data_IF_560890283293
#
_entry.id   IF_560890283293
#
_cell.length_a   1.000
_cell.length_b   1.000
_cell.length_c   1.000
_cell.angle_alpha   90.00
_cell.angle_beta   90.00
_cell.angle_gamma   90.00
#
_symmetry.space_group_name_H-M   'P 1'
#
loop_
_entity.id
_entity.type
_entity.pdbx_description
1 polymer ?
#
# COMPACT_ATOMS: atom_id res chain seq x y z
N UNK A 1 -34.65 -25.94 22.72
CA UNK A 1 -34.98 -26.58 21.73
C UNK A 1 -35.98 -26.14 21.02
N UNK A 2 -36.51 -26.04 19.86
CA UNK A 2 -37.58 -25.93 19.31
C UNK A 2 -38.50 -26.83 19.73
N UNK A 3 -40.45 -26.39 19.09
CA UNK A 3 -40.70 -25.62 18.53
C UNK A 3 -41.91 -24.58 19.36
N UNK A 4 -42.88 -24.56 18.79
CA UNK A 4 -43.62 -23.77 17.49
C UNK A 4 -44.49 -22.73 18.14
N UNK A 5 -44.59 -21.58 17.00
CA UNK A 5 -45.84 -20.47 16.73
C UNK A 5 -45.82 -19.80 15.20
N UNK A 6 -45.98 -21.08 14.20
CA UNK A 6 -46.82 -20.50 13.11
C UNK A 6 -48.38 -20.44 13.50
N UNK A 7 -48.71 -18.63 13.26
CA UNK A 7 -50.08 -18.14 13.83
C UNK A 7 -50.28 -17.53 11.52
N UNK A 8 -50.98 -18.18 10.98
CA UNK A 8 -51.51 -18.01 9.94
C UNK A 8 -52.21 -16.31 10.22
N UNK A 9 -51.73 -15.28 9.03
CA UNK A 9 -53.19 -14.43 8.77
C UNK A 9 -52.93 -14.34 7.68
N UNK A 10 -53.89 -14.12 6.87
CA UNK A 10 -54.46 -13.90 5.29
C UNK A 10 -53.93 -13.54 4.41
N UNK A 11 -53.32 -13.27 3.59
CA UNK A 11 -52.48 -12.59 2.45
C UNK A 11 -53.95 -12.18 1.61
N UNK A 12 -54.57 -11.67 1.51
CA UNK A 12 -55.44 -11.41 0.33
C UNK A 12 -54.59 -9.82 -0.29
N UNK A 13 -53.95 -9.99 -1.03
CA UNK A 13 -53.48 -10.00 -2.03
C UNK A 13 -54.51 -8.39 -3.07
N UNK A 14 -54.29 -7.61 -2.62
CA UNK A 14 -54.94 -6.09 -3.45
C UNK A 14 -54.18 -6.47 -4.78
N UNK A 15 -55.09 -5.99 -6.21
CA UNK A 15 -53.84 -5.39 -7.13
C UNK A 15 -53.14 -4.04 -6.94
N UNK A 16 -52.03 -4.11 -7.31
CA UNK A 16 -51.83 -2.60 -7.78
C UNK A 16 -50.32 -2.55 -6.39
N UNK A 17 -50.02 -2.94 -5.80
CA UNK A 17 -48.32 -2.63 -4.99
C UNK A 17 -47.17 -3.34 -5.91
N UNK A 18 -46.37 -1.94 -6.08
CA UNK A 18 -45.21 -2.75 -5.90
C UNK A 18 -43.97 -3.11 -5.28
N UNK A 19 -43.75 -4.05 -4.84
CA UNK A 19 -43.16 -4.95 -3.48
C UNK A 19 -42.13 -4.84 -4.07
N UNK A 20 -41.04 -4.06 -4.26
CA UNK A 20 -39.42 -4.51 -4.94
C UNK A 20 -38.58 -3.78 -3.73
N UNK A 21 -39.11 -2.84 -2.82
CA UNK A 21 -38.19 -1.80 -2.39
C UNK A 21 -37.86 -2.52 -0.84
N UNK A 22 -39.10 -2.90 0.11
CA UNK A 22 -39.46 -3.10 1.62
C UNK A 22 -39.02 -4.54 1.91
N UNK A 23 -37.47 -4.92 1.60
CA UNK A 23 -36.74 -5.92 2.32
C UNK A 23 -35.08 -5.44 2.24
N UNK A 24 -35.33 -4.49 2.87
CA UNK A 24 -33.89 -3.74 3.25
C UNK A 24 -33.82 -3.43 4.74
N UNK A 25 -34.77 -2.64 5.20
CA UNK A 25 -34.94 -1.39 6.56
C UNK A 25 -34.65 -2.37 7.84
N UNK A 26 -34.21 -4.06 7.93
CA UNK A 26 -34.21 -4.44 9.23
C UNK A 26 -32.58 -4.94 9.10
N UNK A 27 -31.53 -4.85 8.33
CA UNK A 27 -30.27 -4.82 8.56
C UNK A 27 -29.68 -2.97 9.45
N UNK A 28 -30.77 -2.50 9.46
CA UNK A 28 -29.95 -1.00 9.58
C UNK A 28 -29.12 -0.25 10.48
N UNK A 29 -28.12 -1.39 11.48
CA UNK A 29 -27.66 -1.39 12.51
C UNK A 29 -26.04 -1.36 11.90
N UNK A 30 -25.34 -1.72 11.02
CA UNK A 30 -24.08 -2.07 10.37
C UNK A 30 -24.09 -1.41 9.54
N UNK A 31 -23.14 -0.13 8.93
CA UNK A 31 -22.58 0.41 7.99
C UNK A 31 -21.33 0.17 7.30
N UNK A 32 -21.19 -0.03 6.15
CA UNK A 32 -19.71 -0.69 5.78
C UNK A 32 -18.85 1.07 5.38
N UNK A 33 -17.84 0.41 6.22
CA UNK A 33 -17.13 1.64 6.66
C UNK A 33 -15.43 0.99 5.55
N UNK A 34 -14.44 1.94 5.17
CA UNK A 34 -12.55 1.95 4.79
C UNK A 34 -12.13 1.66 5.54
N UNK A 35 -11.37 -0.06 5.89
CA UNK A 35 -10.67 0.02 6.87
C UNK A 35 -8.87 0.03 6.10
N UNK A 36 -8.30 0.33 6.54
CA UNK A 36 -6.62 0.39 5.75
C UNK A 36 -5.83 -0.61 6.91
N UNK A 37 -5.29 -1.59 6.04
CA UNK A 37 -4.34 -2.52 6.49
C UNK A 37 -2.97 -1.39 7.25
N UNK A 38 -1.79 -2.06 8.26
CA UNK A 38 -0.81 -1.43 8.04
C UNK A 38 0.14 -1.25 6.98
N UNK A 39 0.93 -0.30 7.01
CA UNK A 39 1.97 -0.21 6.01
C UNK A 39 3.00 -1.51 6.07
N UNK A 40 3.08 -1.66 5.00
CA UNK A 40 4.49 -2.60 4.83
C UNK A 40 6.00 -1.70 5.03
N UNK A 41 6.67 -2.50 5.26
CA UNK A 41 8.08 -1.76 5.28
C UNK A 41 8.44 -1.44 3.89
N UNK A 42 9.23 -0.25 4.03
CA UNK A 42 10.14 0.00 3.20
C UNK A 42 10.78 -0.63 2.50
N UNK A 43 10.61 -1.05 0.45
CA UNK A 43 11.31 -1.30 -0.14
C UNK A 43 12.56 -1.47 -0.22
N UNK A 44 13.29 0.15 0.35
CA UNK A 44 14.17 0.73 0.19
C UNK A 44 14.49 1.15 1.52
N UNK A 45 16.25 0.50 2.26
CA UNK A 45 16.63 1.28 3.64
C UNK A 45 17.14 2.46 3.31
N UNK A 46 17.89 3.10 2.23
CA UNK A 46 18.57 4.15 1.84
C UNK A 46 17.77 4.51 1.20
N UNK A 47 17.67 6.21 0.68
CA UNK A 47 16.59 6.69 -0.82
C UNK A 47 15.26 6.53 -0.75
N UNK A 48 14.94 6.89 -2.35
CA UNK A 48 13.71 6.65 -2.61
C UNK A 48 13.35 5.22 -2.45
N UNK A 49 12.02 4.78 -1.98
CA UNK A 49 11.39 3.32 -1.91
C UNK A 49 10.12 3.68 -2.47
N UNK A 50 9.63 1.93 -2.12
CA UNK A 50 7.87 1.85 -2.31
C UNK A 50 7.48 1.13 -1.15
N UNK A 51 6.69 1.34 -0.43
CA UNK A 51 5.46 0.58 1.06
C UNK A 51 4.32 0.60 -0.13
N UNK A 52 3.28 -0.48 0.58
CA UNK A 52 1.90 -0.91 -0.03
C UNK A 52 1.34 -1.09 1.14
N UNK A 53 0.02 -1.06 1.32
CA UNK A 53 -0.80 -1.22 2.32
C UNK A 53 -2.33 -1.89 1.34
N UNK A 54 -3.05 -2.86 2.45
CA UNK A 54 -4.47 -3.23 1.30
C UNK A 54 -5.29 -1.96 2.39
N UNK A 55 -6.54 -2.42 1.20
CA UNK A 55 -7.83 -1.25 2.26
C UNK A 55 -8.98 -2.18 1.53
N UNK A 56 -9.68 -2.59 2.55
CA UNK A 56 -10.89 -3.26 2.46
C UNK A 56 -12.10 -2.52 2.85
N UNK A 57 -13.16 -2.72 2.79
CA UNK A 57 -14.15 -3.00 2.85
C UNK A 57 -15.23 -3.45 3.84
N UNK A 58 -15.47 -3.39 5.33
CA UNK A 58 -15.76 -4.14 6.32
C UNK A 58 -17.39 -3.42 6.59
N UNK A 59 -18.20 -4.63 7.18
CA UNK A 59 -19.54 -3.59 8.28
C UNK A 59 -18.78 -3.50 9.28
N UNK A 60 -19.35 -2.19 10.02
CA UNK A 60 -18.92 -1.42 10.98
C UNK A 60 -20.17 -1.38 11.88
N UNK A 61 -20.36 -1.73 13.05
CA UNK A 61 -21.90 -1.61 13.93
C UNK A 61 -22.37 0.02 14.05
N UNK A 62 -23.21 0.16 14.87
CA UNK A 62 -23.54 1.52 15.32
C UNK A 62 -22.77 1.87 16.60
N UNK A 63 -21.80 1.13 17.27
CA UNK A 63 -21.30 1.31 18.16
C UNK A 63 -19.63 1.31 17.92
N UNK A 64 -19.15 1.09 16.71
CA UNK A 64 -17.95 1.14 15.91
C UNK A 64 -17.17 0.22 15.94
N UNK A 65 -17.83 -0.82 16.39
CA UNK A 65 -17.16 -2.67 15.35
C UNK A 65 -16.87 -3.08 15.20
N UNK A 66 -15.90 -3.24 14.11
CA UNK A 66 -15.45 -4.20 13.11
C UNK A 66 -16.05 -4.94 12.88
N UNK A 67 -16.93 -5.36 12.27
CA UNK A 67 -16.86 -7.14 11.78
C UNK A 67 -15.91 -7.83 10.91
N UNK A 68 -16.25 -9.15 11.44
CA UNK A 68 -15.50 -9.88 10.24
C UNK A 68 -16.11 -10.19 9.24
N UNK A 69 -14.74 -10.23 8.23
CA UNK A 69 -15.29 -9.98 6.44
C UNK A 69 -15.42 -9.11 6.19
N UNK A 70 -14.93 -9.05 4.36
CA UNK A 70 -15.00 -8.07 4.03
C UNK A 70 -16.53 -8.06 3.13
N UNK A 71 -16.84 -6.79 2.73
CA UNK A 71 -18.18 -6.93 1.92
C UNK A 71 -17.85 -5.69 0.42
N UNK A 72 -18.51 -6.74 -0.63
CA UNK A 72 -17.90 -5.96 -2.00
C UNK A 72 -18.94 -4.61 -1.95
N UNK A 73 -20.01 -3.83 -1.19
CA UNK A 73 -20.77 -3.26 -1.37
C UNK A 73 -20.36 -2.05 -0.38
N UNK A 74 -21.49 -0.92 -0.49
CA UNK A 74 -21.31 0.63 0.52
C UNK A 74 -20.41 1.44 0.60
N UNK A 75 -18.73 0.80 0.72
CA UNK A 75 -18.33 1.10 -0.11
C UNK A 75 -17.83 2.01 -1.29
N UNK A 76 -17.19 3.28 -1.70
CA UNK A 76 -17.51 3.60 -2.62
C UNK A 76 -15.40 3.82 -3.35
N UNK A 77 -15.84 3.41 -4.35
CA UNK A 77 -14.27 3.14 -5.06
C UNK A 77 -13.46 4.21 -5.11
N UNK A 78 -14.38 5.57 -5.15
CA UNK A 78 -13.63 6.91 -5.14
C UNK A 78 -13.17 7.46 -3.64
N UNK A 79 -13.60 6.82 -2.39
CA UNK A 79 -12.84 6.90 -1.08
C UNK A 79 -12.11 6.07 -0.93
N UNK A 80 -11.65 4.96 -1.79
CA UNK A 80 -10.62 3.45 -1.58
C UNK A 80 -9.08 4.35 -1.42
N UNK A 81 -8.45 4.59 -0.72
CA UNK A 81 -7.11 5.40 -0.46
C UNK A 81 -6.11 4.65 -1.78
N UNK A 82 -5.12 5.07 -1.78
CA UNK A 82 -3.13 4.60 -2.18
C UNK A 82 -3.62 3.70 -1.64
N UNK A 83 -3.11 2.07 -1.90
CA UNK A 83 -2.78 1.46 -1.66
C UNK A 83 -0.78 0.78 -1.94
N UNK A 84 -0.44 1.75 -2.73
CA UNK A 84 1.34 2.34 -2.70
C UNK A 84 1.26 3.77 -2.62
N UNK A 85 2.46 3.91 -1.80
CA UNK A 85 2.79 5.03 -1.66
C UNK A 85 4.72 5.11 -1.58
N UNK A 86 5.07 6.65 -2.18
CA UNK A 86 6.51 6.17 -1.56
C UNK A 86 6.69 6.57 -0.81
N UNK A 87 8.50 5.74 -0.28
CA UNK A 87 8.87 6.52 1.11
C UNK A 87 10.46 6.93 0.71
N UNK A 88 11.15 7.45 1.79
CA UNK A 88 12.31 8.23 1.55
C UNK A 88 12.90 8.21 2.46
N UNK A 89 14.33 7.38 2.96
CA UNK A 89 15.18 7.23 3.94
C UNK A 89 16.22 8.57 4.11
N UNK A 90 16.22 9.04 3.14
CA UNK A 90 17.23 10.27 3.20
C UNK A 90 18.38 9.18 2.17
N UNK A 91 20.10 9.96 1.77
CA UNK A 91 20.66 10.06 0.76
C UNK A 91 20.92 8.83 0.97
N UNK A 92 21.66 7.48 0.31
CA UNK A 92 22.13 6.78 0.41
C UNK A 92 23.88 7.00 0.35
N UNK A 93 24.36 6.44 1.58
CA UNK A 93 25.96 6.82 1.57
C UNK A 93 26.91 6.05 1.18
N UNK A 94 27.29 6.69 0.02
CA UNK A 94 28.35 5.54 -0.83
C UNK A 94 29.40 5.18 0.67
N UNK A 95 29.70 4.28 0.22
CA UNK A 95 30.36 3.14 1.29
C UNK A 95 31.88 2.97 0.39
N UNK A 96 32.59 3.73 -0.66
CA UNK A 96 33.22 3.74 -1.29
C UNK A 96 33.54 4.79 -1.99
N UNK A 97 34.66 5.85 -2.60
CA UNK A 97 34.75 6.56 -3.59
C UNK A 97 35.65 6.51 -4.29
N UNK A 98 36.03 6.66 -5.65
CA UNK A 98 37.04 6.82 -6.41
C UNK A 98 37.52 8.29 -6.20
N UNK A 99 39.32 7.77 -5.78
CA UNK A 99 40.29 8.84 -5.61
C UNK A 99 40.91 8.62 -6.72
N UNK A 100 41.06 9.45 -7.71
CA UNK A 100 42.52 9.83 -9.00
C UNK A 100 43.44 10.30 -7.91
N UNK A 101 44.93 9.70 -8.06
CA UNK A 101 45.79 9.93 -7.57
C UNK A 101 46.67 10.81 -8.23
N UNK A 102 47.75 11.44 -9.09
CA UNK A 102 48.54 12.19 -9.62
C UNK A 102 49.30 11.11 -11.12
N UNK A 103 49.30 11.58 -12.15
CA UNK A 103 49.57 10.96 -12.94
C UNK A 103 51.14 10.48 -12.52
N UNK A 104 51.88 9.44 -12.51
CA UNK A 104 53.07 8.95 -12.35
C UNK A 104 54.28 9.76 -13.50
N UNK A 105 55.48 10.11 -13.18
CA UNK A 105 56.51 10.96 -13.41
C UNK A 105 57.15 9.89 -14.90
N UNK A 106 57.01 9.86 -16.33
CA UNK A 106 57.76 9.62 -17.05
C UNK A 106 59.37 9.87 -17.00
N UNK A 107 59.94 8.74 -16.36
CA UNK A 107 61.52 8.96 -16.49
C UNK A 107 62.15 8.66 -17.83
N UNK A 108 62.15 9.45 -18.70
CA UNK A 108 62.96 9.59 -19.39
C UNK A 108 64.72 9.54 -19.75
N UNK A 109 65.29 8.47 -19.43
CA UNK A 109 66.53 8.17 -18.86
C UNK A 109 66.98 8.16 -20.50
N UNK A 110 67.28 9.38 -20.74
CA UNK A 110 67.74 9.97 -21.93
C UNK A 110 69.53 9.32 -21.00
N UNK A 111 70.29 8.29 -22.02
CA UNK A 111 71.49 8.41 -21.20
C UNK A 111 72.74 9.13 -22.42
N UNK A 112 72.69 10.73 -21.70
CA UNK A 112 73.78 11.29 -21.95
C UNK A 112 75.24 10.98 -21.25
N UNK A 113 75.37 9.64 -22.50
CA UNK A 113 77.35 9.69 -22.36
C UNK A 113 77.60 11.02 -22.45
N UNK A 114 77.91 11.51 -21.87
CA UNK A 114 79.47 11.93 -21.48
C UNK A 114 80.44 11.79 -21.90
N UNK A 115 80.51 11.91 -23.67
CA UNK A 115 81.48 11.89 -24.34
C UNK A 115 82.61 12.16 -23.59
N UNK A 116 83.78 11.17 -22.69
CA UNK A 116 85.18 12.02 -22.02
C UNK A 116 85.86 12.39 -23.60
N UNK A 117 86.05 13.74 -23.47
CA UNK A 117 87.09 14.02 -24.61
C UNK A 117 88.11 14.27 -24.69
N UNK A 118 88.61 13.32 -25.54
CA UNK A 118 90.28 13.08 -25.67
C UNK A 118 90.61 13.95 -26.00
N UNK A 119 91.20 14.97 -25.52
CA UNK A 119 92.69 16.13 -25.55
C UNK A 119 93.41 15.94 -24.41
#
# INVERSE_FOLDING_TARGET
MVESFVSDWPVKANKGQHFTYMRYAQFSQNAPDIYFLPVSQCSASCGEGSQSRRAVCQAVTKEGWILPGEVPYGCKISDRPPESQICNHGPCQARYKWVVAPWGEVRILITLQKNAAII
#
